data_IF_565535585486
#
_entry.id   IF_565535585486
#
_cell.length_a   1.000
_cell.length_b   1.000
_cell.length_c   1.000
_cell.angle_alpha   90.00
_cell.angle_beta   90.00
_cell.angle_gamma   90.00
#
_symmetry.space_group_name_H-M   'P 1'
#
loop_
_entity.id
_entity.type
_entity.pdbx_description
1 polymer ?
#
# COMPACT_ATOMS: atom_id res chain seq x y z
N UNK A 1 16.28 -29.98 50.83
CA UNK A 1 14.91 -30.01 50.30
C UNK A 1 14.85 -30.37 48.89
N UNK A 2 13.86 -31.58 48.36
CA UNK A 2 13.86 -31.83 47.42
C UNK A 2 12.47 -30.91 47.05
N UNK A 3 12.96 -30.77 45.75
CA UNK A 3 11.48 -30.20 45.01
C UNK A 3 10.88 -31.18 44.28
N UNK A 4 10.32 -31.95 44.72
CA UNK A 4 8.97 -32.71 44.29
C UNK A 4 7.89 -31.71 43.05
N UNK A 5 7.79 -32.66 42.02
CA UNK A 5 7.59 -32.06 40.88
C UNK A 5 6.49 -31.43 41.25
N UNK A 6 6.27 -30.22 40.92
CA UNK A 6 5.06 -29.62 40.51
C UNK A 6 4.62 -29.96 38.76
N UNK A 7 3.72 -31.01 38.45
CA UNK A 7 3.25 -30.91 37.21
C UNK A 7 2.86 -29.66 36.65
N UNK A 8 3.22 -29.58 35.42
CA UNK A 8 3.09 -28.94 34.18
C UNK A 8 1.41 -29.16 33.95
N UNK A 9 1.07 -28.51 34.02
CA UNK A 9 -1.19 -28.20 33.88
C UNK A 9 -0.93 -27.60 32.19
N UNK A 10 -1.50 -28.26 31.23
CA UNK A 10 -1.63 -28.09 29.57
C UNK A 10 -3.25 -27.88 29.85
N UNK A 11 -3.45 -26.47 28.96
CA UNK A 11 -4.79 -26.88 27.78
C UNK A 11 -5.31 -28.27 27.81
N UNK A 12 -6.49 -28.06 27.44
CA UNK A 12 -7.38 -28.83 26.64
C UNK A 12 -8.61 -28.62 25.99
N UNK A 13 -8.61 -28.38 24.47
CA UNK A 13 -7.62 -29.26 24.05
C UNK A 13 -6.20 -28.48 23.99
N UNK A 14 -5.20 -29.47 23.83
CA UNK A 14 -3.34 -28.07 23.53
C UNK A 14 -3.15 -28.13 22.18
N UNK A 15 -3.52 -27.14 21.37
CA UNK A 15 -2.69 -26.82 20.57
C UNK A 15 -1.81 -25.89 20.02
N UNK A 16 -0.77 -26.38 19.71
CA UNK A 16 0.53 -25.04 19.77
C UNK A 16 0.06 -24.02 18.48
N UNK A 17 -0.86 -24.71 17.41
CA UNK A 17 -1.40 -23.46 16.19
C UNK A 17 -1.61 -22.41 16.73
N UNK A 18 -2.63 -22.43 17.45
CA UNK A 18 -3.19 -21.96 17.73
C UNK A 18 -3.18 -20.09 18.53
N UNK A 19 -1.51 -20.01 18.54
CA UNK A 19 -1.01 -19.22 18.83
C UNK A 19 0.88 -18.89 17.81
N UNK A 20 1.12 -17.62 17.91
CA UNK A 20 2.47 -16.98 16.84
C UNK A 20 3.01 -16.25 18.09
N UNK A 21 4.67 -16.46 18.08
CA UNK A 21 4.93 -15.37 18.58
C UNK A 21 6.02 -14.23 17.33
N UNK A 22 5.58 -13.24 18.03
CA UNK A 22 6.34 -12.54 17.04
C UNK A 22 7.00 -11.21 17.45
N UNK A 23 8.39 -11.54 17.30
CA UNK A 23 9.52 -10.18 18.03
C UNK A 23 8.83 -8.98 17.61
N UNK A 24 8.18 -7.88 18.31
CA UNK A 24 8.64 -6.35 17.75
C UNK A 24 9.58 -5.86 18.75
N UNK A 25 10.17 -4.50 18.34
CA UNK A 25 10.68 -3.38 18.84
C UNK A 25 9.98 -2.71 20.03
N UNK A 26 10.17 -2.33 21.17
CA UNK A 26 9.68 -1.44 22.19
C UNK A 26 8.84 -0.45 21.62
N UNK A 27 9.07 0.40 20.11
CA UNK A 27 8.37 1.40 20.02
C UNK A 27 6.70 0.54 19.11
N UNK A 28 7.36 -0.84 18.69
CA UNK A 28 5.85 -1.38 17.57
C UNK A 28 5.23 -2.00 19.11
N UNK A 29 5.69 -2.58 19.86
CA UNK A 29 4.85 -3.35 21.34
C UNK A 29 4.14 -2.02 21.80
N UNK A 30 4.69 -1.06 22.07
CA UNK A 30 3.75 0.56 22.56
C UNK A 30 2.81 0.84 21.55
N UNK A 31 3.16 1.11 20.25
CA UNK A 31 1.81 1.25 18.96
C UNK A 31 1.04 0.29 18.82
N UNK A 32 0.85 -1.18 19.30
CA UNK A 32 -0.27 -2.04 19.42
C UNK A 32 -0.59 -2.20 20.43
N UNK A 33 -0.37 -1.72 21.83
CA UNK A 33 -0.49 -1.69 23.09
C UNK A 33 -1.59 -0.21 23.10
N UNK A 34 -1.19 0.55 22.39
CA UNK A 34 -2.15 1.62 21.99
C UNK A 34 -3.18 1.42 21.15
N UNK A 35 -3.57 0.24 20.85
CA UNK A 35 -4.72 -0.03 19.56
C UNK A 35 -4.09 0.03 18.26
N UNK A 36 -2.46 0.44 18.13
CA UNK A 36 -2.33 0.30 16.39
C UNK A 36 -2.74 -1.18 15.71
N UNK A 37 -3.12 -1.06 14.72
CA UNK A 37 -3.40 -2.88 14.06
C UNK A 37 -2.28 -3.15 13.67
N UNK A 38 -1.94 -4.45 13.66
CA UNK A 38 -0.82 -5.45 12.98
C UNK A 38 -1.83 -5.76 11.83
N UNK A 39 -1.37 -6.10 10.58
CA UNK A 39 -2.19 -6.79 9.87
C UNK A 39 -1.66 -7.41 8.69
N UNK A 40 -1.68 -9.10 8.53
CA UNK A 40 -1.15 -9.40 7.72
C UNK A 40 -1.60 -9.24 6.58
N UNK A 41 -0.84 -9.35 5.45
CA UNK A 41 -1.21 -9.06 3.83
C UNK A 41 -0.50 -9.97 2.68
N UNK A 42 -1.01 -10.38 1.74
CA UNK A 42 -0.83 -11.14 1.01
C UNK A 42 -1.84 -12.30 0.53
N UNK A 43 -1.76 -13.06 -0.64
CA UNK A 43 -2.36 -14.31 -1.07
C UNK A 43 -2.11 -14.99 0.11
N UNK A 44 -2.89 -16.41 -0.31
CA UNK A 44 -2.15 -17.87 0.73
C UNK A 44 -1.59 -18.48 0.06
N UNK A 45 -0.70 -17.66 -1.34
CA UNK A 45 0.83 -18.70 -1.69
C UNK A 45 1.95 -17.49 -1.67
N UNK A 46 1.79 -16.65 -0.73
CA UNK A 46 2.29 -15.80 -0.70
C UNK A 46 3.38 -15.89 0.64
N UNK A 47 4.20 -15.32 0.37
CA UNK A 47 5.29 -15.47 1.96
C UNK A 47 4.40 -14.25 3.03
N UNK A 48 4.60 -14.63 4.28
CA UNK A 48 4.09 -13.87 5.30
C UNK A 48 4.14 -12.33 5.22
N UNK A 49 3.49 -11.50 4.82
CA UNK A 49 3.99 -9.77 5.14
C UNK A 49 3.28 -9.36 6.47
N UNK A 50 3.60 -9.20 7.39
CA UNK A 50 3.06 -8.18 8.45
C UNK A 50 3.13 -6.49 8.15
N UNK A 51 2.22 -5.49 8.48
CA UNK A 51 2.03 -4.07 7.84
C UNK A 51 1.43 -3.66 9.33
N UNK A 52 2.22 -2.50 9.74
CA UNK A 52 1.06 -1.14 9.88
C UNK A 52 0.61 -0.50 8.92
N UNK A 53 -0.19 0.89 9.41
CA UNK A 53 -0.81 1.43 8.37
C UNK A 53 0.66 2.25 7.46
N UNK A 54 1.66 2.37 8.31
CA UNK A 54 2.28 3.13 6.75
C UNK A 54 3.85 2.14 7.11
N UNK A 55 4.13 0.77 7.59
CA UNK A 55 5.32 0.28 7.01
C UNK A 55 5.08 -0.73 6.88
N UNK A 56 5.59 -1.56 6.04
CA UNK A 56 5.81 -3.13 5.55
C UNK A 56 6.78 -3.69 6.04
N UNK A 57 6.88 -4.95 6.94
CA UNK A 57 7.05 -5.86 7.32
C UNK A 57 7.76 -7.51 6.69
N UNK A 58 9.00 -7.21 6.18
CA UNK A 58 9.42 -8.65 6.09
C UNK A 58 9.52 -9.73 7.20
N UNK A 59 9.17 -11.16 7.30
CA UNK A 59 8.46 -12.09 8.47
C UNK A 59 9.70 -12.86 8.08
N UNK A 60 10.77 -13.14 9.19
CA UNK A 60 11.67 -14.31 9.03
C UNK A 60 11.38 -15.08 10.14
N UNK A 61 10.89 -16.56 10.08
CA UNK A 61 11.07 -17.45 11.38
C UNK A 61 11.96 -17.93 11.59
N UNK A 62 12.48 -17.45 12.93
CA UNK A 62 13.66 -18.20 13.57
C UNK A 62 13.52 -18.91 14.46
N UNK A 63 14.44 -20.61 14.68
CA UNK A 63 14.30 -21.45 15.14
C UNK A 63 14.92 -21.20 16.90
N UNK A 64 14.94 -21.66 17.68
CA UNK A 64 15.66 -21.27 18.89
C UNK A 64 15.69 -23.08 19.64
N UNK A 65 17.20 -23.11 20.23
CA UNK A 65 17.24 -24.50 20.92
C UNK A 65 16.50 -24.60 22.57
N UNK A 66 15.62 -23.29 22.77
CA UNK A 66 15.16 -23.51 24.15
C UNK A 66 13.24 -23.69 23.48
N UNK A 67 12.69 -24.23 24.44
CA UNK A 67 11.15 -24.44 24.26
C UNK A 67 11.03 -23.31 25.40
N UNK A 68 9.90 -22.16 24.43
CA UNK A 68 9.32 -21.22 25.32
C UNK A 68 7.54 -22.21 25.57
N UNK A 69 7.13 -21.45 26.89
CA UNK A 69 6.23 -22.35 27.21
C UNK A 69 5.22 -21.30 27.59
N UNK A 70 3.96 -20.88 26.73
CA UNK A 70 2.95 -19.75 27.47
C UNK A 70 2.08 -19.90 27.94
N UNK A 71 2.19 -19.55 29.03
CA UNK A 71 0.95 -19.79 29.83
C UNK A 71 0.26 -18.69 30.19
N UNK A 72 -1.20 -18.63 30.69
CA UNK A 72 -2.03 -17.75 30.86
C UNK A 72 -1.54 -17.01 32.62
N UNK A 73 -1.77 -15.80 32.90
CA UNK A 73 -1.94 -15.52 34.44
C UNK A 73 -0.67 -15.42 35.02
N UNK A 74 0.56 -15.56 34.14
CA UNK A 74 1.92 -15.17 34.75
C UNK A 74 2.05 -14.08 35.64
N UNK A 75 1.71 -14.11 36.93
CA UNK A 75 2.18 -12.83 37.52
C UNK A 75 3.57 -12.72 38.06
N UNK A 76 4.48 -11.54 38.04
CA UNK A 76 6.21 -11.70 38.12
C UNK A 76 6.54 -12.35 39.71
N UNK A 77 5.46 -12.36 40.71
CA UNK A 77 5.33 -13.03 41.99
C UNK A 77 4.33 -13.84 42.53
N UNK A 78 4.21 -14.76 41.05
CA UNK A 78 3.09 -15.63 41.20
C UNK A 78 3.62 -16.66 42.65
N UNK A 79 3.24 -16.82 43.71
CA UNK A 79 3.57 -18.12 44.38
C UNK A 79 3.03 -19.32 43.68
N UNK A 80 4.80 -19.67 43.63
CA UNK A 80 4.38 -21.45 42.76
C UNK A 80 3.88 -22.14 42.60
N UNK A 81 3.01 -22.30 43.93
CA UNK A 81 1.98 -23.09 44.21
C UNK A 81 -0.06 -23.11 43.60
N UNK A 82 0.86 -22.24 42.59
CA UNK A 82 -0.60 -22.32 41.58
C UNK A 82 0.16 -22.74 40.09
N UNK A 83 0.06 -23.61 39.86
CA UNK A 83 0.97 -23.98 37.96
C UNK A 83 0.23 -22.88 37.30
N UNK A 84 0.53 -22.19 36.26
CA UNK A 84 0.25 -21.39 35.39
C UNK A 84 -0.47 -22.55 34.79
N UNK A 85 -0.96 -22.41 34.01
CA UNK A 85 -2.21 -23.46 32.55
C UNK A 85 -1.04 -23.47 31.60
N UNK A 86 -0.44 -24.23 30.78
CA UNK A 86 0.37 -23.65 29.51
C UNK A 86 -0.68 -24.24 28.52
N UNK A 87 -0.67 -23.05 27.44
CA UNK A 87 -1.56 -22.68 26.77
C UNK A 87 -1.11 -23.15 25.40
N UNK A 88 0.27 -22.70 25.10
CA UNK A 88 0.86 -23.18 23.63
C UNK A 88 2.89 -23.64 23.99
N UNK A 89 3.04 -24.01 23.19
CA UNK A 89 4.64 -24.23 23.21
C UNK A 89 4.94 -24.11 21.90
N UNK A 90 6.61 -23.03 22.05
CA UNK A 90 6.81 -22.43 20.79
C UNK A 90 8.74 -22.96 20.78
N UNK A 91 9.23 -23.50 19.92
CA UNK A 91 10.40 -23.70 19.37
C UNK A 91 11.11 -22.51 18.12
N UNK A 92 10.27 -21.86 17.68
CA UNK A 92 9.77 -20.97 16.53
C UNK A 92 9.98 -19.68 17.07
N UNK A 93 9.69 -18.50 16.57
CA UNK A 93 9.39 -16.99 16.81
C UNK A 93 9.55 -16.35 15.13
N UNK A 94 8.89 -15.37 15.04
CA UNK A 94 8.58 -14.73 13.85
C UNK A 94 9.71 -13.18 14.02
N UNK A 95 10.62 -13.06 13.48
CA UNK A 95 11.21 -11.56 13.27
C UNK A 95 10.62 -10.70 12.78
N UNK A 96 10.54 -9.47 12.58
CA UNK A 96 9.82 -8.24 11.48
C UNK A 96 11.52 -7.58 11.56
N UNK A 97 11.23 -7.43 10.03
CA UNK A 97 12.38 -6.24 9.82
C UNK A 97 11.85 -4.99 8.65
N UNK A 98 11.57 -3.94 9.20
CA UNK A 98 11.32 -2.70 7.64
C UNK A 98 11.79 -3.42 6.59
N UNK A 99 10.64 -3.38 5.49
CA UNK A 99 11.42 -3.49 4.20
C UNK A 99 10.65 -2.02 3.48
N UNK A 100 11.65 -1.87 2.40
CA UNK A 100 11.10 -1.14 1.37
C UNK A 100 10.88 -2.13 -0.01
N UNK A 101 9.48 -1.48 -0.31
CA UNK A 101 8.67 -2.70 -1.62
C UNK A 101 9.94 -1.90 -3.13
N UNK A 102 9.76 -2.84 -3.59
CA UNK A 102 10.39 -2.17 -4.66
C UNK A 102 9.25 -1.87 -5.68
N UNK A 103 9.46 -0.42 -6.33
CA UNK A 103 8.30 -0.11 -7.17
C UNK A 103 8.16 -0.63 -8.30
N UNK A 104 9.19 -1.39 -9.00
CA UNK A 104 9.57 -1.79 -10.43
C UNK A 104 7.91 -3.04 -10.16
N UNK A 105 8.53 -4.04 -8.88
CA UNK A 105 7.80 -5.27 -8.90
C UNK A 105 6.14 -4.54 -8.85
N UNK A 106 5.81 -4.07 -8.34
CA UNK A 106 4.80 -3.31 -7.91
C UNK A 106 4.10 -2.62 -9.17
N UNK A 107 4.52 -2.18 -10.32
CA UNK A 107 4.74 -1.67 -11.58
C UNK A 107 3.82 -2.85 -12.39
N UNK A 108 4.76 -4.01 -12.30
CA UNK A 108 4.06 -5.32 -12.96
C UNK A 108 2.86 -5.64 -12.38
N UNK A 109 2.38 -5.77 -10.75
CA UNK A 109 1.27 -6.19 -10.09
C UNK A 109 0.48 -5.62 -10.76
N UNK A 110 0.42 -4.08 -10.88
CA UNK A 110 -0.43 -3.11 -11.23
C UNK A 110 -1.36 -3.17 -12.78
N UNK A 111 0.46 -3.69 -13.59
CA UNK A 111 -0.09 -3.99 -14.76
C UNK A 111 -0.85 -4.89 -14.80
N UNK A 112 -0.72 -5.81 -14.19
CA UNK A 112 -1.65 -6.91 -14.62
C UNK A 112 -3.05 -7.32 -14.01
N UNK A 113 -3.26 -6.59 -13.43
CA UNK A 113 -4.24 -5.72 -12.63
C UNK A 113 -5.34 -5.00 -13.00
N UNK A 114 -4.44 -3.79 -13.08
CA UNK A 114 -5.46 -3.26 -13.54
C UNK A 114 -5.79 -2.94 -15.00
N UNK A 115 -7.14 -2.43 -15.54
CA UNK A 115 -7.45 -2.07 -17.04
C UNK A 115 -6.14 -0.54 -17.69
N UNK A 116 -6.38 -0.50 -18.71
CA UNK A 116 -6.04 0.75 -19.13
C UNK A 116 -7.03 1.55 -19.56
N UNK A 117 -7.18 3.38 -18.99
CA UNK A 117 -7.74 3.86 -19.51
C UNK A 117 -7.78 4.76 -21.04
N UNK A 118 -8.66 4.92 -21.83
CA UNK A 118 -8.56 5.43 -22.89
C UNK A 118 -10.11 6.56 -23.02
N UNK A 119 -9.88 7.37 -23.33
CA UNK A 119 -11.21 8.59 -23.04
C UNK A 119 -11.33 8.17 -24.67
N UNK A 120 -11.26 7.53 -25.67
CA UNK A 120 -11.83 8.27 -26.60
C UNK A 120 -12.41 6.62 -26.77
N UNK A 121 -11.85 5.77 -26.59
CA UNK A 121 -12.46 4.03 -26.67
C UNK A 121 -13.18 3.65 -25.08
N UNK A 122 -13.34 4.30 -24.04
CA UNK A 122 -13.48 3.60 -23.12
C UNK A 122 -14.36 2.09 -23.48
N UNK A 123 -13.86 1.29 -22.58
CA UNK A 123 -14.04 0.15 -22.25
C UNK A 123 -14.67 -0.46 -21.50
N UNK A 124 -15.87 -1.18 -21.18
CA UNK A 124 -16.12 -1.52 -19.76
C UNK A 124 -14.89 -2.31 -19.04
N UNK A 125 -14.33 -1.67 -17.25
CA UNK A 125 -13.47 -2.68 -17.09
C UNK A 125 -14.04 -4.04 -16.80
N UNK A 126 -12.84 -5.02 -17.45
CA UNK A 126 -12.77 -6.55 -16.80
C UNK A 126 -13.16 -7.19 -15.61
N UNK A 127 -12.70 -6.23 -14.45
CA UNK A 127 -12.63 -6.29 -13.30
C UNK A 127 -12.76 -5.26 -12.18
N UNK A 128 -13.49 -4.98 -11.66
CA UNK A 128 -13.39 -3.90 -10.64
C UNK A 128 -12.51 -3.47 -9.96
N UNK A 129 -11.40 -3.64 -9.84
CA UNK A 129 -10.63 -3.33 -8.83
C UNK A 129 -10.74 -1.98 -8.35
N UNK A 130 -10.68 -1.72 -6.82
CA UNK A 130 -10.55 -0.38 -5.92
C UNK A 130 -9.34 -0.81 -5.32
N UNK A 131 -9.04 0.01 -4.57
CA UNK A 131 -7.62 0.02 -3.47
C UNK A 131 -8.18 -0.68 -2.69
N UNK A 132 -8.96 -1.29 -1.77
CA UNK A 132 -9.25 -2.16 -0.64
C UNK A 132 -8.77 -3.62 -1.75
N UNK A 133 -9.71 -3.72 -2.65
CA UNK A 133 -8.63 -4.68 -3.40
C UNK A 133 -7.31 -4.96 -3.36
N UNK A 134 -6.92 -4.10 -3.96
CA UNK A 134 -5.45 -4.44 -4.29
C UNK A 134 -4.57 -4.55 -2.86
N UNK A 135 -4.82 -3.66 -1.54
CA UNK A 135 -4.18 -3.85 -0.47
C UNK A 135 -4.35 -5.27 -0.11
N UNK A 136 -5.58 -6.34 0.00
CA UNK A 136 -5.95 -7.45 0.04
C UNK A 136 -4.68 -8.53 -0.22
N UNK A 137 -4.31 -8.00 -1.93
CA UNK A 137 -3.77 -8.80 -2.66
C UNK A 137 -1.90 -8.65 -3.05
N UNK A 138 -1.86 -7.29 -2.49
CA UNK A 138 -0.61 -6.60 -2.58
C UNK A 138 0.10 -6.59 -1.16
N UNK A 139 1.40 -7.38 -0.88
CA UNK A 139 2.25 -7.64 0.17
C UNK A 139 2.55 -5.94 0.23
N UNK A 140 1.98 -4.81 0.73
CA UNK A 140 2.46 -3.50 1.15
C UNK A 140 1.20 -3.54 2.58
N UNK A 141 1.82 -2.16 3.13
CA UNK A 141 1.10 -1.33 3.65
C UNK A 141 0.06 -0.54 3.35
N UNK A 142 -1.04 0.34 3.81
CA UNK A 142 -1.98 1.05 3.16
C UNK A 142 -1.01 2.56 2.81
N UNK A 143 -0.16 2.90 3.93
CA UNK A 143 0.70 3.92 3.59
C UNK A 143 1.26 4.18 2.12
N UNK A 144 2.26 2.93 2.10
CA UNK A 144 2.73 2.81 0.89
C UNK A 144 2.20 2.78 -0.29
N UNK A 145 1.47 1.55 -0.24
CA UNK A 145 0.55 1.68 -1.26
C UNK A 145 0.17 3.04 -1.74
N UNK A 146 -0.67 4.08 -1.61
CA UNK A 146 -0.73 4.72 -1.01
C UNK A 146 -0.13 5.57 -2.13
N UNK A 147 1.21 5.98 -1.46
CA UNK A 147 2.43 6.63 -1.97
C UNK A 147 3.21 5.99 -3.51
N UNK A 148 2.57 5.14 -3.41
CA UNK A 148 3.23 4.85 -4.52
C UNK A 148 2.27 5.00 -5.81
N UNK A 149 0.97 4.30 -5.60
CA UNK A 149 -0.31 4.77 -6.61
C UNK A 149 -0.29 5.90 -6.84
N UNK A 150 0.07 6.94 -6.28
CA UNK A 150 0.14 8.50 -6.31
C UNK A 150 1.03 9.46 -7.26
N UNK A 151 2.51 8.23 -7.36
CA UNK A 151 3.86 8.04 -8.01
C UNK A 151 3.77 7.79 -9.55
N UNK A 152 2.41 7.26 -9.97
CA UNK A 152 2.21 6.41 -11.31
C UNK A 152 0.76 7.22 -12.08
N UNK A 153 0.85 6.85 -13.12
CA UNK A 153 -0.16 7.17 -13.95
C UNK A 153 -1.78 6.68 -13.36
N UNK A 154 -2.22 6.42 -12.64
CA UNK A 154 -3.40 5.46 -12.27
C UNK A 154 -4.18 7.06 -11.74
N UNK A 155 -5.63 6.26 -11.93
CA UNK A 155 -6.79 7.15 -11.97
C UNK A 155 -7.59 6.11 -11.23
N UNK A 156 -9.08 6.97 -10.80
CA UNK A 156 -10.18 6.59 -9.99
C UNK A 156 -11.29 6.33 -10.78
N UNK A 157 -11.95 5.97 -11.81
CA UNK A 157 -13.53 6.65 -12.41
C UNK A 157 -14.38 5.10 -12.00
N UNK A 158 -15.29 6.05 -11.48
CA UNK A 158 -16.83 5.44 -10.86
C UNK A 158 -16.38 4.34 -9.93
N UNK A 159 -15.17 4.51 -9.04
CA UNK A 159 -14.90 3.63 -7.87
C UNK A 159 -13.78 2.13 -8.53
N UNK A 160 -13.41 2.53 -9.53
CA UNK A 160 -12.75 1.51 -10.19
C UNK A 160 -10.94 1.61 -10.77
N UNK A 161 -10.25 1.56 -9.95
CA UNK A 161 -8.58 2.18 -10.75
C UNK A 161 -8.51 1.36 -12.17
N UNK A 162 -7.77 2.47 -12.73
CA UNK A 162 -7.17 1.91 -13.91
C UNK A 162 -5.89 2.85 -14.36
N UNK A 163 -4.90 2.40 -14.94
CA UNK A 163 -4.01 3.03 -15.47
C UNK A 163 -4.01 3.99 -16.36
N UNK A 164 -3.61 5.22 -17.11
CA UNK A 164 -3.86 5.82 -18.02
C UNK A 164 -3.42 5.39 -19.64
N UNK A 165 -3.50 4.68 -20.21
CA UNK A 165 -3.00 5.07 -21.64
C UNK A 165 -2.38 6.36 -21.81
N UNK A 166 -1.41 5.59 -22.71
CA UNK A 166 0.28 6.62 -23.36
C UNK A 166 -0.86 7.47 -24.53
N UNK A 167 -1.82 7.24 -25.07
CA UNK A 167 -3.05 7.75 -25.69
C UNK A 167 -3.31 8.86 -25.03
N UNK A 168 -3.97 8.80 -24.26
CA UNK A 168 -5.46 9.47 -23.32
C UNK A 168 -4.15 10.57 -22.23
N UNK A 169 -2.61 9.96 -21.62
CA UNK A 169 -1.78 11.10 -21.29
C UNK A 169 -1.80 11.76 -22.32
N UNK A 170 -1.18 11.68 -23.35
CA UNK A 170 -0.70 12.77 -24.80
C UNK A 170 -1.92 13.25 -25.19
N UNK A 171 -2.95 12.71 -25.31
CA UNK A 171 -4.37 13.50 -25.88
C UNK A 171 -4.31 14.41 -24.63
N UNK A 172 -4.66 13.90 -23.49
CA UNK A 172 -4.91 15.05 -22.29
C UNK A 172 -4.07 16.39 -22.37
N UNK A 173 -2.38 16.14 -22.37
CA UNK A 173 -1.49 17.18 -22.63
C UNK A 173 -1.85 18.63 -24.13
N UNK A 174 -1.72 17.54 -25.09
CA UNK A 174 -2.20 18.11 -25.85
C UNK A 174 -3.80 19.43 -25.90
N UNK A 175 -4.58 18.58 -25.46
CA UNK A 175 -5.80 19.70 -25.09
C UNK A 175 -4.94 20.81 -24.00
N UNK A 176 -5.10 20.48 -23.20
CA UNK A 176 -4.31 21.39 -22.22
C UNK A 176 -3.23 22.41 -22.70
N UNK A 177 -2.29 22.33 -23.02
CA UNK A 177 -1.92 22.91 -24.48
C UNK A 177 -2.57 23.74 -24.98
N UNK A 178 -3.21 23.54 -25.93
CA UNK A 178 -4.43 24.09 -26.97
C UNK A 178 -5.02 24.92 -26.05
N UNK A 179 -5.59 24.51 -25.04
CA UNK A 179 -6.26 25.80 -23.73
C UNK A 179 -5.46 26.76 -23.04
N UNK A 180 -3.82 26.80 -23.30
CA UNK A 180 -3.24 27.48 -22.94
C UNK A 180 -2.94 28.61 -24.02
N UNK A 181 -3.06 28.25 -25.11
CA UNK A 181 -3.18 29.17 -26.23
C UNK A 181 -4.66 29.67 -27.17
N UNK A 182 -5.10 29.82 -26.46
CA UNK A 182 -6.38 29.53 -26.74
C UNK A 182 -6.89 31.33 -25.85
N UNK A 183 -7.26 32.05 -27.03
CA UNK A 183 -7.51 33.42 -26.76
C UNK A 183 -9.50 33.31 -26.26
N UNK A 184 -10.22 32.54 -25.98
CA UNK A 184 -10.99 32.11 -25.74
C UNK A 184 -11.22 31.76 -23.91
N UNK A 185 -10.41 31.17 -23.59
CA UNK A 185 -9.74 30.57 -22.16
C UNK A 185 -8.65 31.77 -21.57
N UNK A 186 -8.74 32.97 -21.48
CA UNK A 186 -7.60 33.83 -20.94
C UNK A 186 -7.23 33.22 -19.52
N UNK A 187 -8.32 32.76 -18.77
CA UNK A 187 -7.88 32.74 -17.37
C UNK A 187 -7.05 31.25 -17.01
N UNK A 188 -6.65 30.29 -18.53
CA UNK A 188 -6.14 29.31 -18.57
C UNK A 188 -4.24 29.26 -19.22
N UNK A 189 -3.63 29.99 -18.27
CA UNK A 189 -2.94 30.45 -18.85
C UNK A 189 -1.71 29.25 -18.02
N UNK A 190 -0.31 28.80 -18.52
CA UNK A 190 0.41 28.28 -18.63
C UNK A 190 1.30 28.64 -17.25
N UNK A 191 1.08 29.62 -16.55
CA UNK A 191 1.06 30.66 -15.12
C UNK A 191 0.53 29.97 -14.16
N UNK A 192 -0.56 30.05 -14.62
CA UNK A 192 -1.82 29.36 -13.05
C UNK A 192 -3.01 28.38 -14.20
N UNK A 193 -2.77 26.82 -13.75
CA UNK A 193 -3.57 26.22 -14.06
C UNK A 193 -4.36 25.86 -12.84
N UNK A 194 -5.65 25.47 -12.88
CA UNK A 194 -6.58 24.94 -11.83
C UNK A 194 -7.65 24.15 -12.07
N UNK A 195 -7.91 23.11 -11.02
CA UNK A 195 -9.05 22.04 -12.01
C UNK A 195 -10.41 22.80 -12.36
N UNK A 196 -10.86 23.37 -11.79
CA UNK A 196 -12.01 24.39 -12.23
C UNK A 196 -11.78 24.88 -13.80
N UNK A 197 -10.64 25.76 -13.98
CA UNK A 197 -10.70 26.32 -15.10
C UNK A 197 -10.41 25.05 -16.51
N UNK A 198 -9.27 24.11 -15.82
CA UNK A 198 -9.64 23.11 -17.11
C UNK A 198 -10.62 21.87 -16.94
N UNK A 199 -11.86 21.96 -16.11
CA UNK A 199 -12.48 20.88 -15.69
C UNK A 199 -14.00 21.58 -17.20
N UNK A 200 -14.45 22.62 -16.91
CA UNK A 200 -15.10 23.43 -17.81
C UNK A 200 -14.76 23.20 -19.94
N UNK A 201 -13.56 23.49 -20.09
CA UNK A 201 -13.68 23.29 -21.60
C UNK A 201 -13.28 21.86 -21.71
N UNK A 202 -12.59 20.69 -21.10
CA UNK A 202 -12.42 19.33 -21.58
C UNK A 202 -13.27 18.96 -21.07
N UNK A 203 -13.21 17.97 -22.14
CA UNK A 203 -14.69 16.67 -22.76
C UNK A 203 -14.93 15.99 -21.01
N UNK A 204 -16.57 15.74 -21.47
CA UNK A 204 -16.97 14.85 -20.19
C UNK A 204 -16.22 13.39 -20.12
N UNK A 205 -15.73 13.31 -20.78
CA UNK A 205 -15.09 11.59 -21.10
C UNK A 205 -13.88 11.52 -20.23
N UNK A 206 -13.16 12.86 -20.04
CA UNK A 206 -12.10 12.77 -19.11
C UNK A 206 -12.76 12.62 -17.67
N UNK A 207 -11.91 11.67 -17.03
CA UNK A 207 -12.55 12.00 -15.38
C UNK A 207 -11.95 13.02 -14.90
N UNK A 208 -12.41 13.28 -13.50
CA UNK A 208 -12.21 14.26 -12.54
C UNK A 208 -10.55 13.67 -11.96
N UNK A 209 -10.76 12.80 -11.75
CA UNK A 209 -9.53 11.90 -11.57
C UNK A 209 -8.27 11.95 -12.28
N UNK A 210 -7.84 12.09 -13.47
CA UNK A 210 -7.26 12.14 -14.71
C UNK A 210 -6.44 13.70 -14.59
N UNK A 211 -7.72 14.47 -14.51
CA UNK A 211 -7.26 16.13 -14.70
C UNK A 211 -6.62 16.09 -13.05
N UNK A 212 -6.51 15.76 -11.82
CA UNK A 212 -6.52 16.07 -10.39
C UNK A 212 -4.84 15.25 -10.53
N UNK A 213 -4.66 14.34 -11.37
CA UNK A 213 -3.18 13.13 -11.60
C UNK A 213 -2.63 14.41 -12.48
N UNK A 214 -2.84 15.08 -13.58
CA UNK A 214 -2.18 16.09 -14.59
C UNK A 214 -1.69 16.94 -13.90
N UNK A 215 -2.73 17.56 -12.90
CA UNK A 215 -2.13 18.88 -12.18
C UNK A 215 -0.77 18.46 -10.84
N UNK A 216 -1.34 16.97 -10.51
CA UNK A 216 -0.36 16.76 -9.43
C UNK A 216 1.04 16.67 -9.93
N UNK A 217 0.87 15.56 -11.36
CA UNK A 217 2.29 15.86 -12.15
C UNK A 217 3.13 16.54 -12.86
N UNK A 218 2.56 17.57 -13.03
CA UNK A 218 2.97 18.46 -14.39
C UNK A 218 2.66 19.64 -13.26
N UNK A 219 1.95 20.37 -12.30
CA UNK A 219 1.86 21.36 -11.88
C UNK A 219 2.80 21.53 -10.29
N UNK A 220 2.50 22.77 -10.03
CA UNK A 220 3.38 22.78 -8.30
C UNK A 220 2.46 23.30 -7.44
N UNK A 221 2.57 23.52 -6.19
CA UNK A 221 1.32 23.17 -5.06
C UNK A 221 0.68 24.88 -5.37
N UNK A 222 1.13 25.78 -6.20
CA UNK A 222 0.14 26.85 -6.39
C UNK A 222 -0.46 26.75 -8.16
N UNK A 223 -0.45 25.65 -8.52
CA UNK A 223 -0.86 25.46 -10.03
C UNK A 223 -0.23 26.10 -10.88
N UNK A 224 1.28 26.07 -10.76
CA UNK A 224 2.37 26.74 -11.37
C UNK A 224 3.01 24.77 -12.45
N UNK A 225 3.05 25.18 -13.80
CA UNK A 225 3.48 23.92 -13.93
C UNK A 225 4.60 24.02 -13.49
N UNK A 226 5.13 22.70 -13.25
CA UNK A 226 6.68 22.48 -12.92
C UNK A 226 7.58 22.14 -14.21
N UNK A 227 7.93 23.27 -14.49
CA UNK A 227 8.40 23.64 -15.97
C UNK A 227 7.87 23.35 -16.91
N UNK A 228 8.21 23.94 -18.38
CA UNK A 228 6.99 23.42 -19.76
C UNK A 228 7.01 21.65 -19.53
N UNK A 229 6.06 21.56 -19.34
CA UNK A 229 5.60 19.91 -20.18
C UNK A 229 6.56 19.77 -21.55
N UNK A 230 8.29 19.77 -21.97
CA UNK A 230 8.32 19.35 -23.20
C UNK A 230 7.99 18.15 -23.69
N UNK A 231 7.65 17.55 -24.70
CA UNK A 231 7.76 16.41 -25.43
C UNK A 231 8.46 15.41 -24.66
N UNK A 232 9.77 15.97 -24.70
CA UNK A 232 11.18 15.39 -24.14
C UNK A 232 10.66 15.14 -22.74
N UNK A 233 10.36 16.40 -21.91
CA UNK A 233 9.88 15.52 -20.80
C UNK A 233 8.80 14.41 -20.22
N UNK A 234 7.87 14.48 -21.35
CA UNK A 234 6.81 13.87 -21.15
C UNK A 234 7.41 12.12 -21.95
N UNK A 235 8.13 11.91 -22.96
CA UNK A 235 8.86 10.88 -23.33
C UNK A 235 9.76 10.60 -22.34
N UNK A 236 10.39 11.45 -21.74
CA UNK A 236 11.29 10.92 -20.58
C UNK A 236 10.63 10.43 -19.57
N UNK A 237 9.13 10.79 -18.84
CA UNK A 237 8.56 10.36 -18.17
C UNK A 237 8.30 9.06 -18.74
N UNK A 238 7.51 8.98 -19.85
CA UNK A 238 7.04 7.71 -20.13
C UNK A 238 8.21 6.59 -20.45
N UNK A 239 9.33 6.99 -21.23
CA UNK A 239 10.58 6.08 -20.64
C UNK A 239 11.08 5.76 -19.19
N UNK A 240 11.23 6.82 -17.87
CA UNK A 240 11.60 6.47 -16.92
C UNK A 240 10.24 5.51 -16.29
N UNK A 241 9.16 6.19 -15.96
CA UNK A 241 8.11 5.30 -15.75
C UNK A 241 7.54 4.05 -15.85
N UNK A 242 8.09 3.91 -17.03
CA UNK A 242 7.73 2.43 -17.25
C UNK A 242 8.62 1.48 -17.86
N UNK A 243 10.34 1.62 -17.63
CA UNK A 243 11.49 1.12 -17.88
C UNK A 243 12.51 0.70 -16.51
N UNK A 244 11.84 1.57 -15.56
CA UNK A 244 12.26 1.11 -14.10
C UNK A 244 11.30 0.77 -12.98
#
# INVERSE_FOLDING_TARGET
>A
MHLRGKDLVFDSPFTSADYFLIEVDKKLADDVLNGKELVVRGNVYDYVTICTEDTTYATKEVEISNTLLVAENLEPNMNMATCPKIISLHNTYIELKPTKFLLFHLKKVLFEMLDMYDFEEPEEPKNKVNFENLLNTIQMSAGELQEAIQKLPIIEDKGTLFMLSARSINKLLDDVIRLCDDDIYPDIAIEKITFEELREPLSELIPDSAIYWFLREFCDFNGKPIGIPTAQKITSYMQKSWKT
#
